data_IF_460889865773
#
_entry.id   IF_460889865773
#
_cell.length_a   1.000
_cell.length_b   1.000
_cell.length_c   1.000
_cell.angle_alpha   90.00
_cell.angle_beta   90.00
_cell.angle_gamma   90.00
#
_symmetry.space_group_name_H-M   'P 1'
#
loop_
_entity.id
_entity.type
_entity.pdbx_description
1 polymer ?
#
# COMPACT_ATOMS: atom_id res chain seq x y z
N UNK A 1 -3.63 25.58 -15.62
CA UNK A 1 -2.57 27.06 -15.52
C UNK A 1 -1.81 27.04 -15.13
N UNK A 2 -0.15 27.94 -16.04
CA UNK A 2 0.97 27.50 -15.84
C UNK A 2 1.32 28.84 -15.01
N UNK A 3 2.40 28.93 -14.03
CA UNK A 3 3.08 30.26 -13.54
C UNK A 3 4.07 30.59 -13.83
N UNK A 4 4.60 31.24 -14.18
CA UNK A 4 5.92 31.86 -15.07
C UNK A 4 6.96 32.22 -13.60
N UNK A 5 7.92 31.91 -14.08
CA UNK A 5 9.21 31.80 -13.07
C UNK A 5 9.42 33.21 -12.36
N UNK A 6 9.15 34.21 -13.35
CA UNK A 6 9.51 35.72 -13.37
C UNK A 6 8.15 36.18 -11.88
N UNK A 7 6.86 35.40 -12.07
CA UNK A 7 6.11 35.81 -11.06
C UNK A 7 6.31 35.29 -9.77
N UNK A 8 6.89 33.65 -9.24
CA UNK A 8 7.16 33.29 -8.29
C UNK A 8 8.23 33.50 -7.52
N UNK A 9 9.59 34.11 -8.36
CA UNK A 9 10.84 35.15 -7.69
C UNK A 9 10.37 36.47 -7.26
N UNK A 10 9.26 37.11 -7.81
CA UNK A 10 8.76 38.26 -7.42
C UNK A 10 7.94 38.50 -6.25
N UNK A 11 6.77 37.15 -6.10
CA UNK A 11 6.04 36.84 -5.07
C UNK A 11 6.71 36.60 -3.73
N UNK A 12 7.93 35.51 -4.01
CA UNK A 12 8.19 34.70 -2.80
C UNK A 12 9.95 34.79 -2.38
N UNK A 13 10.45 36.39 -3.04
CA UNK A 13 11.26 37.03 -2.84
C UNK A 13 12.70 36.16 -2.83
N UNK A 14 12.39 34.64 -4.21
CA UNK A 14 13.39 33.55 -4.15
C UNK A 14 14.11 34.33 -5.61
N UNK A 15 15.50 33.59 -5.16
CA UNK A 15 16.73 33.95 -6.75
C UNK A 15 16.13 33.21 -7.67
N UNK A 16 15.98 33.18 -9.05
CA UNK A 16 15.68 32.37 -9.98
C UNK A 16 17.01 30.86 -10.07
N UNK A 17 18.42 31.37 -9.27
CA UNK A 17 19.23 30.46 -9.69
C UNK A 17 18.93 29.02 -8.38
N UNK A 18 17.81 29.50 -7.34
CA UNK A 18 17.76 28.58 -6.21
C UNK A 18 16.25 27.49 -6.95
N UNK A 19 15.29 28.12 -7.25
CA UNK A 19 14.85 27.48 -8.23
C UNK A 19 15.15 26.05 -9.36
N UNK A 20 16.24 26.69 -9.93
CA UNK A 20 17.14 25.99 -11.14
C UNK A 20 17.36 24.72 -10.13
N UNK A 21 18.37 24.78 -8.68
CA UNK A 21 18.87 24.15 -8.09
C UNK A 21 17.59 23.10 -7.19
N UNK A 22 16.77 23.75 -7.22
CA UNK A 22 15.32 22.44 -6.59
C UNK A 22 14.85 21.84 -7.83
N UNK A 23 14.83 22.18 -8.88
CA UNK A 23 14.42 21.26 -9.91
C UNK A 23 15.57 20.04 -10.20
N UNK A 24 16.94 20.76 -10.06
CA UNK A 24 18.14 20.08 -10.17
C UNK A 24 17.94 18.73 -9.21
N UNK A 25 17.35 18.46 -7.79
CA UNK A 25 17.02 17.97 -7.07
C UNK A 25 16.27 17.60 -6.79
N UNK A 26 14.87 17.49 -7.99
CA UNK A 26 13.97 17.00 -8.08
C UNK A 26 13.00 17.18 -6.55
N UNK A 27 12.75 18.01 -6.09
CA UNK A 27 12.19 18.83 -5.12
C UNK A 27 10.66 19.18 -5.37
N UNK A 28 10.86 19.43 -6.88
CA UNK A 28 9.48 20.32 -7.40
C UNK A 28 8.69 18.92 -7.88
N UNK A 29 9.13 17.91 -7.89
CA UNK A 29 8.27 16.42 -8.13
C UNK A 29 8.72 16.02 -9.53
N UNK A 30 8.36 14.84 -9.77
CA UNK A 30 8.43 14.14 -11.44
C UNK A 30 8.18 15.23 -12.42
N UNK A 31 7.30 15.60 -12.39
CA UNK A 31 6.33 16.53 -13.51
C UNK A 31 7.97 17.17 -14.12
N UNK A 32 8.09 17.46 -15.32
CA UNK A 32 9.03 18.57 -16.17
C UNK A 32 8.45 20.23 -15.83
N UNK A 33 9.76 20.68 -15.83
CA UNK A 33 9.63 22.03 -15.78
C UNK A 33 9.28 22.66 -17.26
N UNK A 34 7.74 22.83 -17.35
CA UNK A 34 7.98 23.37 -18.61
C UNK A 34 8.44 24.76 -19.13
N UNK A 35 9.34 25.18 -20.54
CA UNK A 35 9.85 26.38 -21.22
C UNK A 35 9.08 26.48 -21.99
N UNK A 36 8.17 27.62 -22.09
CA UNK A 36 7.63 28.63 -22.74
C UNK A 36 8.03 28.75 -24.10
N UNK A 37 8.05 27.92 -25.03
CA UNK A 37 8.99 28.96 -26.77
C UNK A 37 8.50 30.25 -26.95
N UNK A 38 6.86 30.85 -26.63
CA UNK A 38 6.53 32.16 -27.04
C UNK A 38 6.74 33.07 -26.21
N UNK A 39 7.43 32.76 -25.05
CA UNK A 39 8.08 34.06 -23.96
C UNK A 39 9.79 33.23 -23.93
N UNK A 40 10.56 33.46 -24.69
CA UNK A 40 12.06 33.28 -24.79
C UNK A 40 12.28 32.15 -23.78
N UNK A 41 11.72 31.22 -23.93
CA UNK A 41 11.83 29.44 -23.02
C UNK A 41 11.99 29.88 -22.03
N UNK A 42 10.83 31.11 -21.50
CA UNK A 42 10.87 31.09 -19.92
C UNK A 42 10.49 29.80 -19.27
N UNK A 43 10.57 29.54 -18.30
CA UNK A 43 10.34 28.74 -17.33
C UNK A 43 8.75 28.79 -16.77
N UNK A 44 8.10 27.88 -16.68
CA UNK A 44 6.78 27.83 -16.43
C UNK A 44 6.21 26.57 -15.11
N UNK A 45 5.85 26.70 -14.16
CA UNK A 45 5.80 25.74 -13.48
C UNK A 45 3.90 25.83 -13.31
N UNK A 46 3.38 24.18 -12.91
CA UNK A 46 2.28 23.51 -12.91
C UNK A 46 1.82 24.03 -10.99
N UNK A 47 0.41 23.71 -10.90
CA UNK A 47 0.00 24.09 -9.43
C UNK A 47 0.90 23.48 -8.58
N UNK A 48 1.24 22.01 -9.04
CA UNK A 48 1.53 21.28 -7.76
C UNK A 48 2.64 21.87 -8.16
N UNK A 49 3.83 21.91 -8.86
CA UNK A 49 4.94 22.72 -8.96
C UNK A 49 5.07 24.23 -7.47
N UNK A 50 4.23 25.21 -7.96
CA UNK A 50 4.18 26.41 -7.01
C UNK A 50 4.01 25.80 -5.45
N UNK A 51 3.10 24.84 -5.65
CA UNK A 51 2.50 24.67 -4.29
C UNK A 51 4.01 23.96 -3.23
N UNK A 52 4.76 23.01 -3.97
CA UNK A 52 5.69 22.94 -3.64
C UNK A 52 6.80 23.85 -3.30
N UNK A 53 7.11 24.94 -4.18
CA UNK A 53 8.00 26.08 -4.01
C UNK A 53 7.66 26.40 -3.11
N UNK A 54 6.44 27.22 -2.88
CA UNK A 54 5.76 27.86 -1.46
C UNK A 54 5.89 27.20 -0.14
N UNK A 55 5.83 26.33 -0.28
CA UNK A 55 6.04 24.58 0.82
C UNK A 55 7.66 25.00 1.31
N UNK A 56 8.53 25.27 0.38
CA UNK A 56 10.10 24.87 0.14
C UNK A 56 10.44 25.90 0.94
N UNK A 57 9.87 26.99 0.34
CA UNK A 57 9.79 29.04 0.77
C UNK A 57 9.65 28.92 2.48
N UNK A 58 8.60 28.44 3.12
CA UNK A 58 8.00 29.01 3.92
C UNK A 58 9.29 27.65 5.02
N UNK A 59 9.37 26.31 4.82
CA UNK A 59 10.36 25.68 5.75
C UNK A 59 11.92 26.58 5.26
N UNK A 60 12.35 27.52 4.46
CA UNK A 60 12.94 28.02 4.73
C UNK A 60 13.47 29.04 5.19
N UNK A 61 12.53 29.95 5.32
CA UNK A 61 11.94 31.17 6.11
C UNK A 61 11.78 31.05 7.88
N UNK A 62 11.45 29.38 8.10
CA UNK A 62 11.32 28.93 8.92
C UNK A 62 12.76 28.83 10.07
N UNK A 63 13.36 27.90 9.13
CA UNK A 63 14.80 27.86 9.48
C UNK A 63 15.67 28.63 9.57
N UNK A 64 15.42 29.95 8.98
CA UNK A 64 16.41 31.24 8.88
C UNK A 64 15.66 31.63 10.22
N UNK A 65 14.61 31.86 10.89
CA UNK A 65 14.04 32.69 12.24
C UNK A 65 14.55 31.66 13.25
N UNK A 66 14.77 30.41 13.11
CA UNK A 66 15.70 29.40 14.15
C UNK A 66 17.42 29.70 14.28
N UNK A 67 17.37 31.00 13.31
CA UNK A 67 18.88 31.03 13.03
C UNK A 67 19.78 29.73 12.56
N UNK A 68 19.26 28.68 11.61
CA UNK A 68 19.40 27.83 10.93
C UNK A 68 19.99 28.47 9.18
N UNK A 69 20.94 28.96 9.27
CA UNK A 69 21.41 29.44 8.11
C UNK A 69 21.78 28.76 6.62
N UNK A 70 22.19 27.13 6.59
CA UNK A 70 22.30 26.22 6.16
C UNK A 70 21.03 24.74 6.06
N UNK A 71 20.33 24.78 4.99
CA UNK A 71 19.25 24.25 5.42
C UNK A 71 20.17 22.80 4.28
N UNK A 72 20.29 21.36 5.03
CA UNK A 72 20.19 19.96 4.98
C UNK A 72 19.35 19.55 3.91
N UNK A 73 20.00 18.94 3.19
CA UNK A 73 19.01 18.21 1.51
C UNK A 73 18.55 17.27 2.18
N UNK A 74 18.70 16.64 2.84
CA UNK A 74 17.96 15.66 3.63
C UNK A 74 16.42 15.19 4.32
N UNK A 75 17.08 16.68 5.22
CA UNK A 75 15.78 17.03 6.22
C UNK A 75 14.70 17.32 4.93
N UNK A 76 14.74 18.39 3.98
CA UNK A 76 13.84 19.19 2.86
C UNK A 76 13.17 17.95 2.16
N UNK A 77 14.09 16.74 1.93
CA UNK A 77 13.60 15.24 1.25
C UNK A 77 12.75 14.95 1.91
N UNK A 78 12.66 14.60 3.28
CA UNK A 78 11.85 14.10 4.20
C UNK A 78 10.67 14.72 4.49
N UNK A 79 10.68 15.90 4.66
CA UNK A 79 9.33 16.74 4.85
C UNK A 79 8.81 17.33 3.75
N UNK A 80 9.33 17.04 2.62
CA UNK A 80 8.45 17.17 1.12
C UNK A 80 7.83 15.78 1.06
N UNK A 81 8.25 15.03 1.14
CA UNK A 81 8.02 13.57 0.92
C UNK A 81 6.77 13.17 2.00
N UNK A 82 6.71 13.71 3.57
CA UNK A 82 6.01 13.39 4.39
C UNK A 82 4.30 14.45 3.95
N UNK A 83 5.23 15.95 3.09
CA UNK A 83 3.36 16.65 3.07
C UNK A 83 3.14 16.20 1.92
N UNK A 84 3.81 16.10 0.98
CA UNK A 84 3.04 15.99 -0.12
C UNK A 84 2.67 14.30 -0.61
N UNK A 85 3.36 13.13 -0.01
CA UNK A 85 3.17 11.84 -0.81
C UNK A 85 4.05 11.61 -1.84
N UNK A 86 4.26 10.29 -2.15
CA UNK A 86 4.98 10.13 -3.54
C UNK A 86 6.24 10.68 -3.68
N UNK A 87 7.41 10.23 -4.52
CA UNK A 87 8.53 10.36 -4.95
C UNK A 87 9.02 11.30 -5.04
N UNK A 88 9.57 12.03 -4.10
CA UNK A 88 10.74 13.10 -4.28
C UNK A 88 12.11 12.08 -4.55
N UNK A 89 11.85 11.78 -6.10
CA UNK A 89 13.18 10.70 -6.57
C UNK A 89 14.51 11.66 -6.41
N UNK A 90 15.07 11.40 -5.24
CA UNK A 90 16.13 11.43 -4.81
C UNK A 90 16.88 11.19 -6.58
N UNK A 91 17.40 12.47 -6.94
CA UNK A 91 18.18 12.06 -8.40
C UNK A 91 19.60 12.17 -7.79
N UNK A 92 19.79 10.77 -7.49
CA UNK A 92 20.95 9.86 -7.39
C UNK A 92 21.44 10.22 -8.91
N UNK A 93 22.80 11.13 -8.87
CA UNK A 93 23.24 11.40 -9.45
C UNK A 93 22.76 10.54 -11.04
N UNK A 94 22.40 11.43 -11.94
CA UNK A 94 22.21 10.91 -13.30
C UNK A 94 23.28 9.82 -13.62
N UNK A 95 22.94 9.04 -14.07
CA UNK A 95 24.14 7.71 -14.44
C UNK A 95 23.82 8.56 -15.82
N UNK A 96 25.30 9.06 -16.29
CA UNK A 96 25.66 9.67 -17.34
C UNK A 96 25.28 8.59 -18.25
N UNK A 97 24.11 8.48 -18.98
CA UNK A 97 24.32 7.80 -20.34
C UNK A 97 25.41 8.54 -21.17
N UNK A 98 26.47 7.93 -21.06
CA UNK A 98 27.34 8.10 -21.75
C UNK A 98 27.35 6.99 -23.02
N UNK A 99 26.70 7.55 -24.10
CA UNK A 99 26.33 7.19 -25.42
C UNK A 99 27.90 6.67 -25.79
N UNK A 100 27.97 5.46 -25.58
CA UNK A 100 29.38 4.27 -26.13
C UNK A 100 30.04 5.41 -27.32
N UNK A 101 30.79 6.19 -26.84
CA UNK A 101 31.96 6.88 -27.91
C UNK A 101 33.14 5.91 -28.94
N UNK A 102 33.02 4.71 -28.20
CA UNK A 102 33.60 3.63 -29.09
C UNK A 102 33.05 2.54 -29.79
N UNK A 103 33.07 1.51 -30.94
CA UNK A 103 32.83 0.81 -31.45
C UNK A 103 33.03 -0.23 -30.34
N UNK A 104 33.87 -0.38 -29.41
CA UNK A 104 33.99 -1.63 -28.43
C UNK A 104 33.17 -1.37 -27.56
N UNK A 105 32.61 -0.13 -27.15
CA UNK A 105 32.03 -0.20 -25.79
C UNK A 105 30.59 -0.42 -26.01
N UNK A 106 30.35 0.17 -27.58
CA UNK A 106 28.79 -0.01 -27.92
C UNK A 106 28.71 -1.75 -28.07
N UNK A 107 29.56 -2.82 -28.45
CA UNK A 107 29.52 -3.98 -28.36
C UNK A 107 29.14 -5.04 -27.46
N UNK A 108 30.02 -4.19 -26.35
CA UNK A 108 30.45 -5.00 -24.73
C UNK A 108 28.56 -4.34 -23.80
N UNK A 109 28.08 -2.87 -24.51
CA UNK A 109 26.82 -2.81 -24.39
C UNK A 109 25.75 -3.97 -24.72
N UNK A 110 26.02 -4.29 -26.08
CA UNK A 110 24.67 -5.47 -26.78
C UNK A 110 24.88 -6.39 -26.26
N UNK A 111 26.46 -6.90 -25.75
CA UNK A 111 26.52 -8.10 -25.16
C UNK A 111 25.57 -8.34 -23.89
N UNK A 112 25.98 -7.35 -22.94
CA UNK A 112 25.71 -7.36 -21.52
C UNK A 112 23.49 -6.99 -21.87
N UNK A 113 23.12 -6.38 -22.85
CA UNK A 113 21.71 -6.18 -23.30
C UNK A 113 21.21 -7.57 -23.28
N UNK A 114 22.01 -8.59 -24.36
CA UNK A 114 21.62 -9.89 -24.93
C UNK A 114 21.32 -10.72 -23.29
N UNK A 115 22.31 -10.45 -22.33
CA UNK A 115 22.57 -11.77 -21.31
C UNK A 115 21.28 -11.04 -20.44
N UNK A 116 20.89 -9.52 -20.00
CA UNK A 116 19.63 -9.32 -19.51
C UNK A 116 18.58 -9.54 -19.71
N UNK A 117 18.18 -9.37 -21.29
CA UNK A 117 17.08 -9.79 -21.94
C UNK A 117 17.03 -12.14 -21.56
N UNK A 118 18.27 -12.46 -21.52
CA UNK A 118 18.32 -14.17 -21.74
C UNK A 118 18.16 -13.90 -20.11
N UNK A 119 18.62 -13.67 -19.27
CA UNK A 119 17.97 -13.86 -17.68
C UNK A 119 16.66 -13.33 -17.69
N UNK A 120 15.88 -12.09 -18.22
CA UNK A 120 14.53 -11.84 -18.14
C UNK A 120 13.16 -13.21 -18.57
N UNK A 121 13.86 -13.69 -20.08
CA UNK A 121 12.76 -14.85 -20.49
C UNK A 121 13.38 -16.36 -19.63
N UNK A 122 14.06 -16.52 -18.81
CA UNK A 122 14.37 -17.24 -17.79
C UNK A 122 14.03 -17.36 -16.81
N UNK A 123 13.80 -15.75 -16.00
CA UNK A 123 13.00 -15.92 -15.13
C UNK A 123 10.95 -15.59 -15.51
N UNK A 124 11.07 -15.37 -16.74
CA UNK A 124 9.28 -15.90 -17.32
C UNK A 124 8.89 -16.75 -17.65
N UNK A 125 10.03 -17.73 -17.81
CA UNK A 125 9.62 -19.07 -17.78
C UNK A 125 9.72 -19.65 -16.47
N UNK A 126 10.34 -19.41 -15.56
CA UNK A 126 10.17 -20.07 -14.18
C UNK A 126 8.96 -19.56 -13.75
N UNK A 127 8.51 -18.10 -13.45
CA UNK A 127 7.17 -17.70 -13.61
C UNK A 127 6.04 -18.39 -13.89
N UNK A 128 6.09 -18.81 -15.07
CA UNK A 128 5.05 -19.70 -16.02
C UNK A 128 4.84 -21.18 -15.76
N UNK A 129 6.01 -21.86 -15.09
CA UNK A 129 6.31 -23.12 -14.43
C UNK A 129 5.66 -22.52 -13.59
N UNK A 130 5.49 -22.16 -12.56
CA UNK A 130 5.14 -21.52 -11.48
C UNK A 130 3.76 -21.52 -11.44
N UNK A 131 3.23 -20.91 -12.35
CA UNK A 131 1.90 -20.31 -12.09
C UNK A 131 0.83 -21.96 -12.37
N UNK A 132 1.54 -22.70 -13.63
CA UNK A 132 1.06 -24.04 -14.08
C UNK A 132 0.78 -25.09 -13.10
N UNK A 133 2.11 -25.28 -12.27
CA UNK A 133 1.93 -25.64 -10.73
C UNK A 133 1.50 -25.39 -10.09
N UNK A 134 0.73 -24.27 -9.57
CA UNK A 134 -0.69 -23.91 -8.75
C UNK A 134 -1.55 -24.19 -9.04
N UNK A 135 -2.02 -23.91 -10.71
CA UNK A 135 -2.93 -24.23 -11.33
C UNK A 135 -3.62 -25.95 -11.10
N UNK A 136 -2.63 -26.55 -11.12
CA UNK A 136 -2.67 -28.31 -11.42
C UNK A 136 -3.05 -28.58 -9.14
N UNK A 137 -2.53 -27.77 -8.21
CA UNK A 137 -2.70 -28.08 -7.23
C UNK A 137 -4.09 -27.45 -6.32
N UNK A 138 -4.13 -26.89 -7.42
CA UNK A 138 -5.94 -25.60 -7.11
C UNK A 138 -6.85 -27.02 -7.80
N UNK A 139 -6.58 -27.55 -8.93
CA UNK A 139 -7.53 -28.65 -9.15
C UNK A 139 -7.62 -29.51 -8.56
N UNK A 140 -6.46 -29.95 -8.48
CA UNK A 140 -6.23 -31.57 -7.38
C UNK A 140 -6.95 -31.39 -6.10
N UNK A 141 -6.60 -30.29 -5.59
CA UNK A 141 -7.20 -29.66 -4.18
C UNK A 141 -8.34 -29.72 -3.68
N UNK A 142 -9.21 -29.15 -4.69
CA UNK A 142 -10.27 -28.29 -4.49
C UNK A 142 -11.45 -29.24 -4.42
N UNK A 143 -11.11 -30.22 -4.83
CA UNK A 143 -12.17 -31.27 -5.34
C UNK A 143 -12.57 -32.07 -3.89
N UNK A 144 -11.63 -32.27 -3.02
CA UNK A 144 -11.32 -32.92 -1.87
C UNK A 144 -11.75 -32.27 -0.68
N UNK A 145 -11.54 -30.74 -1.16
CA UNK A 145 -11.78 -29.61 -0.01
C UNK A 145 -13.16 -29.59 0.38
N UNK A 146 -14.17 -29.55 -0.63
CA UNK A 146 -15.30 -29.20 -1.07
C UNK A 146 -16.09 -30.41 -0.30
N UNK A 147 -15.48 -31.65 -1.13
CA UNK A 147 -16.28 -33.50 0.20
C UNK A 147 -16.00 -32.99 1.40
N UNK A 148 -14.59 -32.79 1.99
CA UNK A 148 -15.18 -32.70 3.34
C UNK A 148 -15.60 -31.43 4.12
N UNK A 149 -15.98 -30.40 3.44
CA UNK A 149 -17.02 -29.84 3.70
C UNK A 149 -18.11 -29.73 4.17
N UNK A 150 -18.79 -30.83 2.90
CA UNK A 150 -20.01 -31.10 3.00
C UNK A 150 -20.28 -32.20 3.68
N UNK A 151 -19.20 -32.98 4.37
CA UNK A 151 -19.33 -34.21 4.99
C UNK A 151 -19.82 -33.25 6.23
N UNK A 152 -18.89 -32.55 6.84
CA UNK A 152 -18.83 -31.97 8.16
C UNK A 152 -19.88 -31.32 8.10
N UNK A 153 -20.54 -30.56 7.06
CA UNK A 153 -21.96 -30.04 7.72
C UNK A 153 -23.08 -31.25 7.72
N UNK A 154 -22.84 -31.92 6.90
CA UNK A 154 -23.93 -32.89 7.57
C UNK A 154 -23.79 -33.61 8.69
N UNK A 155 -22.48 -33.54 9.04
CA UNK A 155 -22.19 -34.11 10.51
C UNK A 155 -22.80 -32.98 11.42
N UNK A 156 -22.87 -31.88 11.12
CA UNK A 156 -23.21 -30.80 12.29
C UNK A 156 -24.28 -30.79 12.42
N UNK A 157 -25.48 -30.99 10.89
CA UNK A 157 -26.69 -31.17 10.91
C UNK A 157 -27.45 -32.31 11.63
N UNK A 158 -26.48 -33.64 11.58
CA UNK A 158 -26.99 -34.06 12.41
C UNK A 158 -26.95 -34.69 13.93
N UNK A 159 -25.82 -33.40 14.33
CA UNK A 159 -25.30 -33.10 15.69
C UNK A 159 -26.85 -32.06 16.46
N UNK A 160 -27.24 -31.17 15.52
CA UNK A 160 -28.44 -30.21 15.68
C UNK A 160 -29.58 -30.85 15.81
N UNK A 161 -29.94 -31.81 15.12
CA UNK A 161 -31.31 -32.73 15.03
C UNK A 161 -31.01 -33.45 16.41
N UNK A 162 -30.00 -34.29 16.97
CA UNK A 162 -29.63 -34.74 17.91
C UNK A 162 -30.30 -34.08 19.39
N UNK A 163 -29.25 -32.89 19.24
CA UNK A 163 -29.92 -31.85 19.92
C UNK A 163 -30.71 -31.20 20.86
N UNK A 164 -31.65 -31.24 19.40
CA UNK A 164 -32.99 -31.02 19.52
C UNK A 164 -34.16 -31.70 19.83
N UNK A 165 -33.46 -33.22 19.76
CA UNK A 165 -34.12 -34.04 20.13
C UNK A 165 -34.49 -33.95 21.64
N UNK A 166 -33.08 -33.80 22.04
CA UNK A 166 -32.66 -34.19 23.48
C UNK A 166 -33.28 -33.30 24.25
N UNK A 167 -33.35 -31.43 23.70
CA UNK A 167 -33.80 -30.51 24.19
C UNK A 167 -35.11 -30.85 24.38
N UNK A 168 -36.13 -31.35 23.74
CA UNK A 168 -37.50 -31.47 23.73
C UNK A 168 -37.88 -32.63 24.64
N UNK A 169 -36.47 -33.84 25.06
CA UNK A 169 -36.96 -34.49 25.74
C UNK A 169 -36.76 -33.86 27.58
N UNK A 170 -35.69 -32.94 27.75
CA UNK A 170 -35.74 -32.00 28.79
C UNK A 170 -36.79 -31.33 29.06
N UNK A 171 -36.94 -30.81 28.02
CA UNK A 171 -38.11 -30.18 28.48
C UNK A 171 -39.75 -30.95 28.52
N UNK A 172 -39.78 -31.59 28.28
CA UNK A 172 -41.02 -32.61 28.81
C UNK A 172 -40.82 -33.69 30.22
N UNK A 173 -38.99 -33.66 30.19
CA UNK A 173 -38.66 -33.87 31.44
C UNK A 173 -38.97 -33.32 32.72
N UNK A 174 -38.85 -31.47 32.24
CA UNK A 174 -39.17 -30.36 33.06
C UNK A 174 -40.70 -29.98 32.86
N UNK A 175 -40.91 -30.38 32.59
CA UNK A 175 -42.99 -30.27 32.79
C UNK A 175 -43.74 -31.02 33.45
N UNK A 176 -43.18 -32.63 33.29
CA UNK A 176 -43.27 -33.77 33.80
C UNK A 176 -43.02 -33.24 35.58
N UNK A 177 -41.49 -32.41 35.46
CA UNK A 177 -40.95 -32.86 36.98
C UNK A 177 -42.03 -31.64 37.76
N UNK A 178 -42.47 -30.71 36.83
CA UNK A 178 -43.22 -28.85 37.69
C UNK A 178 -44.59 -29.72 37.73
N UNK A 179 -45.39 -30.51 37.61
CA UNK A 179 -46.43 -31.46 37.12
C UNK A 179 -46.41 -32.33 38.15
N UNK A 180 -44.98 -32.71 39.03
CA UNK A 180 -45.26 -33.56 40.53
C UNK A 180 -45.05 -32.78 41.25
N UNK A 181 -44.41 -31.41 42.15
CA UNK A 181 -44.11 -30.38 42.55
C UNK A 181 -45.82 -29.71 43.11
N UNK A 182 -46.55 -29.87 42.15
CA UNK A 182 -47.81 -29.33 42.36
C UNK A 182 -48.70 -30.47 43.79
N UNK A 183 -48.16 -31.44 43.59
CA UNK A 183 -48.72 -32.23 44.84
C UNK A 183 -47.61 -32.41 46.15
N UNK A 184 -48.69 -32.36 47.01
CA UNK A 184 -47.59 -32.76 48.12
C UNK A 184 -47.18 -33.97 48.59
N UNK A 185 -45.96 -34.72 48.51
CA UNK A 185 -45.42 -35.82 48.20
C UNK A 185 -45.67 -36.50 49.80
N UNK A 186 -45.95 -38.00 49.54
CA UNK A 186 -46.02 -38.57 50.71
C UNK A 186 -45.47 -38.56 52.00
N UNK A 187 -44.08 -38.24 51.70
CA UNK A 187 -43.37 -37.82 52.73
C UNK A 187 -43.56 -36.66 53.66
N UNK A 188 -44.41 -35.70 53.08
CA UNK A 188 -44.57 -34.52 53.77
C UNK A 188 -45.86 -34.51 54.55
N UNK A 189 -46.70 -35.57 54.56
CA UNK A 189 -47.73 -36.36 55.33
C UNK A 189 -47.41 -36.92 57.06
N UNK A 190 -45.87 -37.45 56.04
CA UNK A 190 -45.50 -38.52 57.72
C UNK A 190 -45.13 -37.46 58.66
N UNK A 191 -44.44 -36.64 58.51
CA UNK A 191 -43.72 -35.82 59.82
C UNK A 191 -44.15 -34.35 60.47
N UNK A 192 -45.48 -34.63 59.90
CA UNK A 192 -46.40 -33.13 60.28
C UNK A 192 -47.75 -33.62 61.58
N UNK A 193 -46.74 -33.90 62.32
CA UNK A 193 -47.25 -34.98 63.84
C UNK A 193 -46.39 -34.46 64.85
N UNK A 194 -46.02 -33.64 65.49
CA UNK A 194 -45.83 -32.99 66.57
C UNK A 194 -46.04 -31.50 66.78
#
# INVERSE_FOLDING_TARGET
>A
MRVPISKITRELDIKSFQLHKWEERGWLGTEPVFKDPDNNGQRTYSKQQVERIEYIDEVIKDQRKQEIHRTDPKEMEKLLLEKFGGEVTRVESKELIVLPTTLESFQELLIQQNKEMNAMREMVDELVKGQLELKNYIEESLPGRLQLQEHDRELLLGLKETMEGRKKELDMAETAATEEEGNPGFFARLFKKH
#
